data_IF_283017854895
#
_entry.id   IF_283017854895
#
_cell.length_a   1.000
_cell.length_b   1.000
_cell.length_c   1.000
_cell.angle_alpha   90.00
_cell.angle_beta   90.00
_cell.angle_gamma   90.00
#
_symmetry.space_group_name_H-M   'P 1'
#
loop_
_entity.id
_entity.type
_entity.pdbx_description
1 polymer ?
#
# COMPACT_ATOMS: atom_id res chain seq x y z
N UNK A 1 11.50 40.74 -4.02
CA UNK A 1 11.67 39.89 -3.24
C UNK A 1 11.98 38.44 -4.26
N UNK A 2 13.37 38.38 -3.89
CA UNK A 2 13.79 36.46 -4.82
C UNK A 2 13.81 35.99 -3.54
N UNK A 3 12.92 34.58 -3.50
CA UNK A 3 13.47 33.79 -3.32
C UNK A 3 14.54 33.05 -3.64
N UNK A 4 15.69 32.93 -3.24
CA UNK A 4 16.61 32.10 -4.44
C UNK A 4 16.50 30.98 -3.21
N UNK A 5 16.19 29.87 -3.49
CA UNK A 5 16.08 28.21 -3.37
C UNK A 5 15.82 28.26 -2.35
N UNK A 6 14.12 27.90 -2.03
CA UNK A 6 13.79 26.99 -1.17
C UNK A 6 14.37 25.36 -1.66
N UNK A 7 15.29 24.70 -1.28
CA UNK A 7 15.13 23.07 -1.01
C UNK A 7 14.30 22.49 0.13
N UNK A 8 13.25 21.65 -0.48
CA UNK A 8 12.83 20.77 0.70
C UNK A 8 13.52 19.37 0.50
N UNK A 9 14.22 19.39 1.22
CA UNK A 9 14.42 17.66 0.68
C UNK A 9 14.03 17.10 1.83
N UNK A 10 13.15 16.37 1.65
CA UNK A 10 12.94 14.88 2.45
C UNK A 10 13.11 13.60 2.29
N UNK A 11 13.65 13.05 3.67
CA UNK A 11 14.43 12.38 4.04
C UNK A 11 13.34 11.34 5.28
N UNK A 12 12.27 10.58 5.48
CA UNK A 12 11.43 10.22 6.23
C UNK A 12 10.75 11.60 7.08
N UNK A 13 10.65 11.20 8.12
CA UNK A 13 9.93 12.29 8.89
C UNK A 13 10.68 13.23 9.05
N UNK A 14 11.51 13.90 8.14
CA UNK A 14 12.19 15.39 8.51
C UNK A 14 12.40 15.91 7.36
N UNK A 15 11.92 17.29 7.26
CA UNK A 15 12.14 17.82 6.25
C UNK A 15 13.20 18.87 6.49
N UNK A 16 14.27 19.30 5.61
CA UNK A 16 15.12 20.00 5.57
C UNK A 16 14.77 21.05 4.77
N UNK A 17 14.35 22.54 5.34
CA UNK A 17 14.78 23.69 4.85
C UNK A 17 15.50 24.34 4.83
N UNK A 18 16.51 24.78 4.13
CA UNK A 18 17.31 25.74 3.51
C UNK A 18 17.03 26.99 2.93
N UNK A 19 16.46 27.77 4.00
CA UNK A 19 16.23 29.10 2.98
C UNK A 19 17.79 29.78 3.01
N UNK A 20 18.29 30.39 1.78
CA UNK A 20 19.53 31.00 1.44
C UNK A 20 18.78 32.42 1.52
N UNK A 21 19.83 33.07 1.81
CA UNK A 21 19.87 34.40 2.28
C UNK A 21 18.30 35.38 1.48
N UNK A 22 17.53 35.65 2.36
CA UNK A 22 16.26 36.58 1.85
C UNK A 22 16.53 38.02 1.84
N UNK A 23 16.62 38.95 0.81
CA UNK A 23 16.81 40.15 0.91
C UNK A 23 15.63 40.76 0.67
N UNK A 24 15.28 41.32 2.05
CA UNK A 24 14.30 41.87 2.38
C UNK A 24 14.15 43.39 1.83
N UNK A 25 14.97 43.81 0.72
CA UNK A 25 14.70 45.12 0.20
C UNK A 25 14.89 46.15 1.13
N UNK A 26 15.38 46.24 2.32
CA UNK A 26 15.88 47.37 3.45
C UNK A 26 17.00 47.62 3.48
N UNK A 27 18.38 46.59 3.13
CA UNK A 27 19.57 46.56 3.04
C UNK A 27 20.00 45.77 4.46
N UNK A 28 18.92 44.39 4.65
CA UNK A 28 19.10 43.92 5.87
C UNK A 28 19.18 42.76 5.55
N UNK A 29 20.04 41.78 5.52
CA UNK A 29 20.35 40.28 5.46
C UNK A 29 20.33 39.44 6.19
N UNK A 30 18.80 38.70 6.35
CA UNK A 30 19.02 37.53 7.44
C UNK A 30 19.60 36.40 6.63
N UNK A 31 20.70 35.56 7.69
CA UNK A 31 21.53 34.66 7.29
C UNK A 31 20.29 33.23 7.94
N UNK A 32 20.22 32.38 6.52
CA UNK A 32 19.02 31.15 7.11
C UNK A 32 19.80 30.56 8.30
N UNK A 33 18.76 29.85 8.98
CA UNK A 33 19.22 28.90 10.09
C UNK A 33 18.96 27.45 9.53
N UNK A 34 20.11 26.83 9.52
CA UNK A 34 20.19 25.16 9.17
C UNK A 34 19.15 24.69 9.83
N UNK A 35 17.87 24.36 9.82
CA UNK A 35 17.11 23.74 10.92
C UNK A 35 16.15 22.15 10.19
N UNK A 36 16.89 21.29 10.61
CA UNK A 36 15.66 20.49 10.44
C UNK A 36 14.29 20.66 11.31
N UNK A 37 13.05 20.41 10.27
CA UNK A 37 11.87 20.75 10.46
C UNK A 37 11.15 19.35 10.41
N UNK A 38 10.84 18.57 11.79
CA UNK A 38 9.99 17.79 11.63
C UNK A 38 8.32 18.33 11.14
N UNK A 39 7.36 17.58 10.96
CA UNK A 39 6.13 18.07 10.17
C UNK A 39 5.56 18.84 11.85
N UNK A 40 5.98 17.70 12.71
CA UNK A 40 5.22 18.24 13.86
C UNK A 40 6.34 19.07 14.76
N UNK A 41 7.42 20.04 14.12
CA UNK A 41 8.21 20.52 14.68
C UNK A 41 8.70 21.93 14.58
N UNK A 42 7.72 22.79 13.79
CA UNK A 42 7.74 24.39 13.53
C UNK A 42 7.95 25.05 14.28
N UNK A 43 7.29 24.63 15.99
CA UNK A 43 7.13 25.21 16.82
C UNK A 43 8.61 24.68 17.75
N UNK A 44 9.46 23.54 17.47
CA UNK A 44 10.01 23.01 18.46
C UNK A 44 11.91 23.72 18.64
N UNK A 45 11.94 24.28 18.05
CA UNK A 45 12.87 25.46 17.99
C UNK A 45 12.87 26.62 17.93
N UNK A 46 13.47 27.20 19.28
CA UNK A 46 13.11 28.36 20.29
C UNK A 46 13.73 29.59 19.55
N UNK A 47 14.31 29.24 18.46
CA UNK A 47 14.92 30.72 17.62
C UNK A 47 14.47 30.78 16.30
N UNK A 48 13.63 29.23 15.92
CA UNK A 48 12.72 29.39 14.44
C UNK A 48 11.32 29.77 15.11
N UNK A 49 11.02 29.81 16.21
CA UNK A 49 9.61 30.75 16.68
C UNK A 49 10.24 31.83 16.64
N UNK A 50 10.88 32.56 17.38
CA UNK A 50 11.86 33.72 17.76
C UNK A 50 11.38 34.10 16.56
N UNK A 51 12.58 34.33 15.49
CA UNK A 51 12.24 34.16 13.84
C UNK A 51 11.38 34.75 13.26
N UNK A 52 10.21 33.54 13.43
CA UNK A 52 9.09 33.68 12.63
C UNK A 52 8.55 34.72 13.10
N UNK A 53 7.85 34.68 14.52
CA UNK A 53 7.61 35.91 14.91
C UNK A 53 7.70 37.13 14.95
N UNK A 54 9.58 37.36 15.42
CA UNK A 54 10.00 38.47 14.90
C UNK A 54 9.40 39.06 13.33
N UNK A 55 9.61 38.61 12.16
CA UNK A 55 9.59 38.57 10.64
C UNK A 55 7.96 39.02 10.40
N UNK A 56 7.07 38.29 11.38
CA UNK A 56 5.32 38.23 11.60
C UNK A 56 5.19 40.23 11.86
N UNK A 57 5.91 40.63 12.99
CA UNK A 57 5.48 41.82 13.34
C UNK A 57 6.35 43.22 12.00
N UNK A 58 7.44 42.96 11.24
CA UNK A 58 7.64 43.69 10.16
C UNK A 58 6.96 43.24 8.45
N UNK A 59 6.56 42.24 8.26
CA UNK A 59 6.48 41.89 7.16
C UNK A 59 4.66 40.79 6.78
N UNK A 60 4.38 41.98 6.56
CA UNK A 60 2.59 41.48 5.92
C UNK A 60 2.55 39.90 5.53
N UNK A 61 3.92 39.53 4.14
CA UNK A 61 3.79 38.21 4.24
C UNK A 61 4.08 37.15 4.55
N UNK A 62 5.03 37.70 5.79
CA UNK A 62 5.14 36.29 6.78
C UNK A 62 4.28 36.14 7.78
N UNK A 63 3.43 37.43 8.12
CA UNK A 63 2.03 37.15 8.61
C UNK A 63 0.85 36.08 7.53
N UNK A 64 0.98 36.61 6.78
CA UNK A 64 -0.03 35.86 6.08
C UNK A 64 0.19 34.40 5.63
N UNK A 65 1.57 34.10 5.49
CA UNK A 65 2.22 32.72 5.78
C UNK A 65 1.57 31.66 7.20
N UNK A 66 2.43 32.31 8.41
CA UNK A 66 1.83 31.87 9.57
C UNK A 66 0.42 32.09 9.59
N UNK A 67 -0.64 33.04 9.22
CA UNK A 67 -2.19 32.76 9.03
C UNK A 67 -2.49 31.36 8.48
N UNK A 68 -1.91 31.17 7.39
CA UNK A 68 -2.26 30.30 6.22
C UNK A 68 -1.98 29.09 7.20
N UNK A 69 -0.91 28.95 7.64
CA UNK A 69 0.15 27.54 8.17
C UNK A 69 -1.12 27.24 9.07
N UNK A 70 -1.05 28.00 10.21
CA UNK A 70 -2.00 28.27 11.40
C UNK A 70 -3.64 27.31 11.43
N UNK A 71 -4.25 28.23 10.37
CA UNK A 71 -5.64 28.03 10.04
C UNK A 71 -5.20 26.70 9.08
N UNK A 72 -4.73 26.27 8.49
CA UNK A 72 -4.37 24.91 8.32
C UNK A 72 -4.24 23.73 9.04
N UNK A 73 -3.00 24.12 9.91
CA UNK A 73 -2.99 23.13 11.26
C UNK A 73 -4.00 22.95 11.59
N UNK A 74 -4.90 23.94 12.15
CA UNK A 74 -5.93 23.81 13.22
C UNK A 74 -6.70 22.98 12.21
N UNK A 75 -7.27 23.14 10.97
CA UNK A 75 -8.10 22.09 10.51
C UNK A 75 -7.77 20.79 10.31
N UNK A 76 -6.74 20.80 10.09
CA UNK A 76 -5.69 19.49 9.77
C UNK A 76 -6.14 18.31 11.65
N UNK A 77 -5.64 19.25 12.09
CA UNK A 77 -5.63 18.61 13.54
C UNK A 77 -7.18 18.17 14.04
N UNK A 78 -8.11 19.20 13.80
CA UNK A 78 -9.90 19.22 14.31
C UNK A 78 -10.12 18.11 13.34
N UNK A 79 -9.91 18.12 12.18
CA UNK A 79 -10.57 16.61 11.16
C UNK A 79 -9.60 15.79 11.68
N UNK A 80 -8.15 15.55 11.50
CA UNK A 80 -7.63 14.47 11.36
C UNK A 80 -7.37 13.53 12.54
N UNK A 81 -7.82 14.50 13.64
CA UNK A 81 -7.97 13.56 15.13
C UNK A 81 -9.39 13.27 15.34
N UNK A 82 -10.21 13.04 14.18
CA UNK A 82 -11.42 12.21 14.52
C UNK A 82 -11.08 10.74 14.39
N UNK A 83 -11.93 9.64 15.43
CA UNK A 83 -11.50 8.27 15.38
C UNK A 83 -12.55 8.14 14.49
N UNK A 84 -11.84 7.03 13.24
CA UNK A 84 -13.34 6.39 12.34
C UNK A 84 -12.69 4.92 12.64
N UNK A 85 -12.41 4.57 13.50
CA UNK A 85 -12.22 2.92 13.92
C UNK A 85 -11.45 2.76 15.38
N UNK A 86 -11.38 1.29 15.88
CA UNK A 86 -11.07 1.02 17.32
C UNK A 86 -10.66 -0.52 16.57
N UNK A 87 -9.29 -0.86 17.24
CA UNK A 87 -8.64 -2.06 17.69
C UNK A 87 -8.67 -2.69 18.44
N UNK A 88 -8.71 -4.09 18.48
CA UNK A 88 -8.77 -4.98 19.68
C UNK A 88 -7.71 -4.62 20.56
N UNK A 89 -7.97 -5.06 21.94
CA UNK A 89 -6.84 -4.77 22.58
C UNK A 89 -5.22 -5.59 22.71
N UNK A 90 -4.47 -4.94 22.33
CA UNK A 90 -3.11 -5.15 21.56
C UNK A 90 -3.17 -5.87 20.68
N UNK A 91 -3.89 -5.23 19.57
CA UNK A 91 -3.72 -5.78 17.82
C UNK A 91 -3.30 -4.18 17.31
N UNK A 92 -2.26 -4.67 16.50
CA UNK A 92 -2.44 -3.43 15.34
C UNK A 92 -2.01 -4.21 14.22
N UNK A 93 -1.75 -3.37 13.06
CA UNK A 93 -1.51 -3.75 11.60
C UNK A 93 -0.72 -3.17 11.14
N UNK A 94 0.50 -4.07 10.83
CA UNK A 94 1.84 -4.09 10.33
C UNK A 94 2.22 -3.61 8.63
N UNK A 95 2.92 -2.91 8.40
CA UNK A 95 3.36 -2.78 7.25
C UNK A 95 4.63 -4.20 6.91
N UNK A 96 5.20 -4.41 7.49
CA UNK A 96 6.50 -4.89 7.95
C UNK A 96 5.88 -6.44 8.84
N UNK A 97 4.77 -7.62 8.32
CA UNK A 97 5.21 -8.93 8.72
C UNK A 97 6.65 -9.47 8.42
N UNK A 98 6.80 -10.47 9.84
CA UNK A 98 7.92 -11.63 9.54
C UNK A 98 7.90 -12.06 8.15
N UNK A 99 8.32 -12.96 7.56
CA UNK A 99 8.52 -13.55 6.46
C UNK A 99 7.38 -14.59 6.28
N UNK A 100 7.19 -15.09 7.97
CA UNK A 100 5.58 -15.92 7.58
C UNK A 100 4.68 -15.77 7.71
N UNK A 101 4.64 -14.49 8.27
CA UNK A 101 3.40 -13.92 8.35
C UNK A 101 2.50 -12.59 7.36
N UNK A 102 3.66 -12.35 6.71
CA UNK A 102 3.03 -11.55 5.31
C UNK A 102 2.22 -9.97 6.20
N UNK A 103 2.07 -8.73 5.54
CA UNK A 103 1.98 -7.43 5.48
C UNK A 103 0.57 -7.16 6.15
N UNK A 104 0.16 -7.33 7.49
CA UNK A 104 -1.23 -7.61 7.54
C UNK A 104 -1.36 -6.62 7.45
N UNK A 105 -1.08 -5.21 7.86
CA UNK A 105 -1.91 -3.66 7.11
C UNK A 105 -2.42 -3.86 5.62
N UNK A 106 -1.36 -4.65 4.60
CA UNK A 106 -1.50 -4.18 3.19
C UNK A 106 -2.60 -5.79 3.12
N UNK A 107 -2.96 -6.50 3.75
CA UNK A 107 -4.43 -7.46 3.92
C UNK A 107 -5.65 -6.60 4.05
N UNK A 108 -5.35 -5.75 5.32
CA UNK A 108 -6.82 -4.97 5.69
C UNK A 108 -6.84 -3.99 4.35
N UNK A 109 -5.96 -3.27 4.22
CA UNK A 109 -6.63 -2.46 2.96
C UNK A 109 -7.03 -3.32 1.34
N UNK A 110 -6.56 -4.36 1.25
CA UNK A 110 -7.01 -5.41 0.31
C UNK A 110 -8.14 -5.63 0.34
N UNK A 111 -8.70 -5.81 2.13
CA UNK A 111 -9.63 -6.40 2.38
C UNK A 111 -11.22 -4.93 2.11
N UNK A 112 -10.66 -4.04 2.32
CA UNK A 112 -11.04 -2.68 2.20
C UNK A 112 -11.68 -2.15 0.78
N UNK A 113 -10.48 -2.77 -0.09
CA UNK A 113 -10.76 -2.17 -1.04
C UNK A 113 -12.04 -3.29 -2.04
N UNK A 114 -11.43 -4.57 -1.61
CA UNK A 114 -12.57 -5.26 -2.16
C UNK A 114 -13.98 -5.13 -1.53
N UNK A 115 -14.49 -5.15 0.23
CA UNK A 115 -15.64 -4.44 0.54
C UNK A 115 -16.22 -2.88 -0.35
N UNK A 116 -15.37 -2.74 -0.89
CA UNK A 116 -15.72 -0.81 -1.20
C UNK A 116 -16.13 -1.11 -2.82
N UNK A 117 -15.77 -2.10 -3.78
CA UNK A 117 -15.95 -2.30 -4.74
C UNK A 117 -17.01 -2.68 -4.98
N UNK A 118 -17.29 -3.82 -3.49
CA UNK A 118 -18.53 -4.74 -3.74
C UNK A 118 -20.17 -4.20 -4.00
N UNK A 119 -19.55 -2.94 -2.44
CA UNK A 119 -20.50 -1.89 -2.62
C UNK A 119 -20.96 -0.79 -3.55
N UNK A 120 -20.07 -0.11 -4.46
CA UNK A 120 -20.16 0.64 -5.14
C UNK A 120 -20.40 0.47 -6.32
N UNK A 121 -19.93 -0.55 -6.99
CA UNK A 121 -19.84 -1.04 -8.34
C UNK A 121 -20.43 -2.20 -8.85
N UNK A 122 -20.37 -3.07 -7.71
CA UNK A 122 -20.71 -4.47 -8.20
C UNK A 122 -21.63 -5.00 -7.02
N UNK A 123 -23.04 -4.76 -6.78
CA UNK A 123 -23.56 -4.52 -5.57
C UNK A 123 -24.65 -5.96 -6.26
N UNK A 124 -24.60 -7.45 -5.24
CA UNK A 124 -25.73 -8.42 -6.43
C UNK A 124 -24.67 -9.12 -7.43
N UNK A 125 -23.39 -8.54 -7.61
CA UNK A 125 -22.50 -9.36 -8.09
C UNK A 125 -22.27 -10.99 -7.94
N UNK A 126 -21.76 -12.13 -8.62
CA UNK A 126 -21.39 -13.27 -8.07
C UNK A 126 -20.19 -13.78 -8.71
N UNK A 127 -19.64 -12.90 -9.28
CA UNK A 127 -18.15 -12.96 -9.81
C UNK A 127 -17.26 -12.85 -8.57
N UNK A 128 -16.31 -13.82 -7.85
CA UNK A 128 -15.36 -13.90 -6.98
C UNK A 128 -14.49 -12.22 -7.29
N UNK A 129 -13.86 -11.57 -6.20
CA UNK A 129 -13.94 -10.62 -6.08
C UNK A 129 -12.83 -10.77 -5.30
N UNK A 130 -10.97 -10.32 -5.78
CA UNK A 130 -10.11 -9.61 -4.85
C UNK A 130 -9.49 -8.70 -4.82
N UNK A 131 -9.64 -8.28 -3.47
CA UNK A 131 -8.54 -6.82 -3.29
C UNK A 131 -7.14 -7.14 -3.37
N UNK A 132 -6.47 -6.33 -3.57
CA UNK A 132 -5.02 -6.05 -3.19
C UNK A 132 -4.97 -4.81 -3.20
N UNK A 133 -3.62 -4.46 -2.62
CA UNK A 133 -2.69 -3.57 -1.56
C UNK A 133 -1.15 -3.52 -2.31
N UNK A 134 -0.69 -2.60 -2.84
CA UNK A 134 0.71 -2.71 -3.25
C UNK A 134 1.51 -1.69 -1.95
N UNK A 135 2.74 -2.64 -1.25
CA UNK A 135 3.59 -2.26 -0.56
C UNK A 135 3.70 -1.30 -0.47
N UNK A 136 3.97 -0.54 -1.30
CA UNK A 136 5.08 0.64 -1.69
C UNK A 136 4.24 1.80 -1.87
N UNK A 137 2.60 1.81 -1.69
CA UNK A 137 1.71 3.15 -1.55
C UNK A 137 1.50 3.34 -0.16
N UNK A 138 1.75 2.25 1.11
CA UNK A 138 1.64 2.03 2.16
C UNK A 138 2.43 2.94 2.83
N UNK A 139 2.23 4.17 3.96
CA UNK A 139 3.68 5.30 3.53
C UNK A 139 3.67 5.14 5.20
N UNK A 140 3.22 4.45 6.11
CA UNK A 140 3.65 4.61 7.67
C UNK A 140 3.83 2.96 7.99
N UNK A 141 4.72 2.56 9.10
CA UNK A 141 5.02 1.03 9.35
C UNK A 141 3.71 0.55 9.92
N UNK A 142 2.91 1.16 9.97
CA UNK A 142 1.38 0.56 10.80
C UNK A 142 0.67 1.39 10.75
N UNK A 143 -0.70 0.61 11.00
CA UNK A 143 -2.11 1.34 11.05
C UNK A 143 -2.32 2.59 12.26
N UNK A 144 -2.11 1.70 13.57
CA UNK A 144 -2.19 2.95 14.44
C UNK A 144 -0.45 3.30 15.44
N UNK A 145 -0.50 4.70 14.70
CA UNK A 145 1.05 4.85 15.36
C UNK A 145 0.89 5.17 16.68
N UNK A 146 -0.07 5.49 17.28
CA UNK A 146 -0.04 5.93 18.50
C UNK A 146 0.00 4.67 19.84
N UNK A 147 -0.99 3.83 19.06
CA UNK A 147 -0.93 2.15 20.01
C UNK A 147 -2.08 2.13 20.75
N UNK A 148 -2.87 3.20 20.91
CA UNK A 148 -3.95 3.53 21.90
C UNK A 148 -5.19 2.88 21.61
N UNK A 149 -5.02 1.85 20.16
CA UNK A 149 -6.25 1.02 19.87
C UNK A 149 -7.14 1.91 19.39
N UNK A 150 -7.06 3.63 18.75
CA UNK A 150 -7.86 4.30 18.32
C UNK A 150 -7.24 3.97 17.19
N UNK A 151 -8.16 4.71 15.58
CA UNK A 151 -7.18 4.62 14.74
C UNK A 151 -7.88 6.00 14.09
N UNK A 152 -7.42 7.05 13.81
CA UNK A 152 -8.13 8.29 13.64
C UNK A 152 -7.47 8.67 11.54
N UNK A 153 -8.75 9.54 11.43
CA UNK A 153 -8.80 10.36 10.11
C UNK A 153 -6.76 9.93 9.14
N UNK A 154 -6.47 10.72 10.48
CA UNK A 154 -4.81 11.15 10.30
C UNK A 154 -3.85 9.78 10.28
N UNK A 155 -4.22 9.21 10.80
CA UNK A 155 -3.48 7.43 10.54
C UNK A 155 -3.60 6.80 9.43
N UNK A 156 -4.63 7.14 8.74
CA UNK A 156 -5.68 6.12 7.48
C UNK A 156 -4.86 7.44 6.55
N UNK A 157 -5.14 8.60 6.27
CA UNK A 157 -4.56 9.40 5.66
C UNK A 157 -2.99 9.60 5.63
N UNK A 158 -1.97 9.30 6.71
CA UNK A 158 -0.66 9.03 6.17
C UNK A 158 -0.12 7.86 5.95
N UNK A 159 -1.01 6.72 5.99
CA UNK A 159 -0.81 5.58 5.94
C UNK A 159 -1.03 5.53 4.57
N UNK A 160 -1.56 6.29 3.65
CA UNK A 160 -2.04 6.03 2.14
C UNK A 160 -2.14 7.47 1.70
N UNK A 161 -0.82 8.53 1.82
CA UNK A 161 -0.84 9.51 1.56
C UNK A 161 -0.52 9.91 -0.07
N UNK A 162 -0.64 8.56 -0.62
CA UNK A 162 -0.44 8.73 -2.38
C UNK A 162 -1.81 9.37 -2.67
N UNK A 163 -1.83 10.18 -3.59
CA UNK A 163 -2.62 10.21 -4.92
C UNK A 163 -3.22 9.84 -5.43
N UNK A 164 -4.08 8.39 -5.51
CA UNK A 164 -4.53 7.73 -6.11
C UNK A 164 -6.14 7.85 -5.84
N UNK A 165 -6.64 7.03 -6.98
CA UNK A 165 -8.49 6.58 -7.24
C UNK A 165 -8.16 5.26 -7.03
N UNK A 166 -9.38 5.08 -5.87
CA UNK A 166 -10.14 3.64 -6.02
C UNK A 166 -10.35 3.04 -7.37
N UNK A 167 -9.68 1.68 -7.53
CA UNK A 167 -10.32 1.51 -9.11
C UNK A 167 -10.29 -0.23 -9.13
N UNK A 168 -11.02 -0.40 -10.52
CA UNK A 168 -11.21 -1.92 -10.22
C UNK A 168 -11.05 -2.36 -11.64
N UNK A 169 -10.81 -3.44 -12.21
CA UNK A 169 -10.80 -4.38 -13.73
C UNK A 169 -11.64 -5.56 -13.60
N UNK A 170 -11.58 -6.55 -14.52
CA UNK A 170 -11.83 -7.46 -14.31
C UNK A 170 -10.64 -8.66 -14.96
N UNK A 171 -9.84 -9.28 -14.09
CA UNK A 171 -8.66 -10.41 -14.94
C UNK A 171 -9.63 -11.87 -15.45
N UNK A 172 -8.90 -12.64 -15.68
CA UNK A 172 -8.89 -14.62 -15.78
C UNK A 172 -7.87 -14.76 -15.02
N UNK A 173 -8.83 -16.07 -14.64
CA UNK A 173 -7.97 -16.87 -13.46
C UNK A 173 -6.56 -17.10 -13.81
N UNK A 174 -5.88 -17.44 -15.06
CA UNK A 174 -4.77 -17.54 -15.81
C UNK A 174 -4.20 -16.29 -15.09
N UNK A 175 -4.69 -14.45 -15.62
CA UNK A 175 -3.77 -13.49 -15.58
C UNK A 175 -3.74 -13.00 -14.04
N UNK A 176 -5.26 -13.38 -12.87
CA UNK A 176 -4.60 -13.68 -11.30
C UNK A 176 -3.60 -14.33 -10.84
N UNK A 177 -3.77 -15.40 -11.39
CA UNK A 177 -2.42 -16.49 -10.96
C UNK A 177 -1.06 -16.26 -11.60
N UNK A 178 -1.15 -15.10 -12.58
CA UNK A 178 0.24 -14.24 -13.31
C UNK A 178 1.15 -13.05 -12.20
N UNK A 179 -0.26 -12.82 -11.84
CA UNK A 179 -0.10 -11.59 -10.68
C UNK A 179 0.35 -11.91 -9.69
N UNK A 180 0.22 -13.11 -8.81
CA UNK A 180 0.89 -14.10 -7.92
C UNK A 180 1.97 -14.34 -8.13
N UNK A 181 2.30 -14.93 -9.02
CA UNK A 181 3.95 -15.15 -9.97
C UNK A 181 4.81 -14.03 -9.99
N UNK A 182 4.39 -12.81 -10.06
CA UNK A 182 4.97 -11.73 -10.26
C UNK A 182 5.64 -11.15 -8.82
N UNK A 183 5.18 -11.51 -7.77
CA UNK A 183 5.01 -11.51 -6.27
C UNK A 183 7.00 -11.84 -6.17
N UNK A 184 7.29 -13.13 -6.74
CA UNK A 184 8.36 -13.90 -6.96
C UNK A 184 9.33 -13.41 -7.94
N UNK A 185 10.42 -13.33 -7.36
CA UNK A 185 11.53 -12.88 -8.30
C UNK A 185 13.22 -13.96 -7.75
N UNK A 186 13.62 -13.72 -8.68
CA UNK A 186 15.68 -14.47 -8.46
C UNK A 186 16.20 -13.22 -8.10
N UNK A 187 16.96 -13.37 -6.86
CA UNK A 187 18.16 -12.31 -6.71
C UNK A 187 19.21 -13.12 -6.57
N UNK A 188 20.55 -13.16 -6.95
CA UNK A 188 21.59 -14.13 -7.02
C UNK A 188 21.27 -15.56 -7.14
N UNK A 189 20.40 -16.18 -7.77
CA UNK A 189 19.86 -17.41 -7.63
C UNK A 189 18.70 -17.48 -6.12
N UNK A 190 18.23 -16.98 -5.39
CA UNK A 190 17.72 -16.62 -3.99
C UNK A 190 16.27 -16.65 -4.82
N UNK A 191 15.32 -17.25 -4.04
CA UNK A 191 14.18 -16.87 -4.49
C UNK A 191 13.40 -15.77 -3.40
N UNK A 192 13.11 -14.58 -3.97
CA UNK A 192 12.88 -13.58 -3.05
C UNK A 192 11.44 -13.14 -3.36
N UNK A 193 10.71 -12.38 -2.56
CA UNK A 193 9.35 -11.93 -2.85
C UNK A 193 8.87 -10.17 -2.47
N UNK A 194 8.18 -10.07 -3.38
CA UNK A 194 7.94 -8.45 -3.55
C UNK A 194 6.32 -9.01 -2.96
N UNK A 195 6.07 -8.27 -1.59
CA UNK A 195 4.88 -8.74 -1.18
C UNK A 195 3.78 -7.87 -1.30
N UNK A 196 2.28 -8.45 -2.05
CA UNK A 196 0.95 -7.48 -1.80
C UNK A 196 0.30 -8.07 -1.06
N UNK A 197 -0.39 -6.75 -0.44
CA UNK A 197 -1.53 -7.28 0.40
C UNK A 197 -2.28 -7.71 -0.38
N UNK A 198 -3.21 -8.99 -0.07
CA UNK A 198 -4.02 -9.91 -1.31
C UNK A 198 -5.12 -9.78 0.51
N UNK A 199 -6.66 -9.60 -0.38
CA UNK A 199 -7.86 -9.96 0.68
C UNK A 199 -8.05 -11.44 1.23
N UNK A 200 -8.47 -11.27 2.71
CA UNK A 200 -8.34 -12.35 3.55
C UNK A 200 -9.31 -13.36 2.73
N UNK A 201 -9.92 -13.38 1.85
CA UNK A 201 -10.85 -14.33 1.19
C UNK A 201 -10.21 -15.00 0.62
N UNK A 202 -8.69 -15.12 0.04
CA UNK A 202 -7.72 -15.71 -0.62
C UNK A 202 -7.09 -16.65 -0.87
N UNK A 203 -7.19 -17.97 -0.95
CA UNK A 203 -6.28 -19.08 -0.71
C UNK A 203 -5.65 -19.63 -1.83
N UNK A 204 -4.00 -19.69 -1.76
CA UNK A 204 -3.18 -20.05 -3.28
C UNK A 204 -2.47 -21.08 -2.56
N UNK A 205 -1.33 -21.80 -3.45
CA UNK A 205 -0.48 -23.16 -3.42
C UNK A 205 0.79 -22.32 -4.59
N UNK A 206 2.10 -21.93 -4.20
CA UNK A 206 2.98 -21.87 -4.97
C UNK A 206 4.32 -22.85 -5.08
N UNK A 207 4.24 -23.14 -6.05
CA UNK A 207 5.41 -24.29 -6.44
C UNK A 207 7.29 -23.92 -7.16
N UNK A 208 8.29 -23.71 -6.90
CA UNK A 208 9.24 -22.72 -8.05
C UNK A 208 9.34 -23.49 -8.62
N UNK A 209 9.73 -22.82 -9.85
CA UNK A 209 9.93 -23.25 -11.35
C UNK A 209 11.35 -23.70 -11.07
N UNK A 210 11.76 -24.91 -11.73
CA UNK A 210 13.37 -25.21 -11.89
C UNK A 210 14.28 -24.20 -12.94
N UNK A 211 15.48 -23.76 -12.41
CA UNK A 211 16.51 -23.20 -13.18
C UNK A 211 16.94 -23.59 -14.65
N UNK A 212 16.31 -23.72 -15.54
CA UNK A 212 16.94 -24.34 -16.76
C UNK A 212 18.48 -24.57 -16.97
N UNK A 213 18.38 -26.09 -16.37
CA UNK A 213 19.92 -26.64 -16.21
C UNK A 213 19.91 -27.89 -15.46
N UNK A 214 18.88 -28.21 -13.93
CA UNK A 214 19.06 -28.79 -13.46
C UNK A 214 17.88 -29.58 -13.98
N UNK A 215 18.08 -30.85 -14.74
CA UNK A 215 17.95 -31.99 -15.37
C UNK A 215 18.33 -33.18 -14.25
N UNK A 216 18.11 -33.47 -13.10
CA UNK A 216 18.55 -34.16 -12.48
C UNK A 216 17.66 -35.05 -11.81
N UNK A 217 17.34 -36.24 -11.89
CA UNK A 217 17.01 -37.35 -11.54
C UNK A 217 15.57 -37.24 -10.63
N UNK A 218 14.53 -37.26 -11.00
CA UNK A 218 13.23 -37.52 -10.05
C UNK A 218 13.40 -38.25 -9.92
N UNK A 219 13.73 -39.40 -9.01
CA UNK A 219 13.78 -40.53 -8.11
C UNK A 219 13.70 -39.75 -6.48
N UNK A 220 12.24 -39.68 -6.21
CA UNK A 220 11.17 -39.53 -4.81
C UNK A 220 9.88 -40.24 -4.88
N UNK A 221 9.72 -41.35 -4.15
CA UNK A 221 8.90 -41.86 -4.69
C UNK A 221 7.22 -41.23 -4.56
N UNK A 222 6.56 -41.33 -5.99
CA UNK A 222 5.28 -41.03 -5.81
C UNK A 222 4.30 -41.25 -4.96
N UNK A 223 3.51 -41.32 -4.07
CA UNK A 223 2.43 -41.43 -3.56
C UNK A 223 1.27 -40.67 -4.27
N UNK A 224 1.01 -42.33 -4.99
CA UNK A 224 -0.62 -42.22 -5.91
C UNK A 224 -1.62 -42.15 -5.20
N UNK A 225 -2.26 -41.15 -4.49
CA UNK A 225 -3.56 -41.01 -4.21
C UNK A 225 -4.22 -39.71 -4.17
N UNK A 226 -4.05 -38.72 -5.17
CA UNK A 226 -4.59 -37.46 -5.42
C UNK A 226 -4.67 -37.11 -7.15
N UNK A 227 -5.95 -37.05 -7.27
CA UNK A 227 -6.07 -36.99 -9.16
C UNK A 227 -5.66 -35.61 -9.34
N UNK A 228 -4.70 -34.79 -9.02
CA UNK A 228 -4.26 -33.73 -9.87
C UNK A 228 -3.34 -34.03 -11.16
N UNK A 229 -4.08 -33.16 -12.71
CA UNK A 229 -3.75 -33.41 -13.81
C UNK A 229 -1.93 -33.00 -13.82
N UNK A 230 -1.13 -33.72 -13.12
CA UNK A 230 0.20 -33.32 -13.45
C UNK A 230 0.80 -32.56 -14.83
N UNK A 231 0.22 -33.08 -15.92
CA UNK A 231 0.68 -32.85 -16.90
C UNK A 231 0.53 -31.33 -17.52
N UNK A 232 -0.36 -30.43 -16.59
CA UNK A 232 -1.20 -29.07 -16.81
C UNK A 232 0.18 -28.48 -16.38
N UNK A 233 0.72 -28.59 -14.93
CA UNK A 233 1.46 -28.01 -14.10
C UNK A 233 2.25 -27.97 -14.82
N UNK A 234 3.25 -28.85 -15.44
CA UNK A 234 4.54 -28.60 -16.33
C UNK A 234 4.61 -27.59 -17.27
N UNK A 235 3.36 -27.44 -17.94
CA UNK A 235 3.41 -26.23 -19.02
C UNK A 235 3.30 -24.87 -18.46
N UNK A 236 3.09 -24.44 -16.80
CA UNK A 236 2.88 -23.23 -16.94
C UNK A 236 4.26 -22.48 -16.81
N UNK A 237 5.17 -23.37 -15.78
CA UNK A 237 6.86 -22.90 -16.02
C UNK A 237 7.59 -22.81 -17.37
N UNK A 238 6.55 -23.74 -18.31
CA UNK A 238 7.16 -23.94 -19.76
C UNK A 238 7.02 -22.51 -20.27
N UNK A 239 5.84 -22.08 -20.19
CA UNK A 239 5.10 -20.88 -20.87
C UNK A 239 5.70 -19.51 -20.56
N UNK A 240 6.67 -19.63 -19.61
CA UNK A 240 6.98 -18.60 -19.07
C UNK A 240 8.58 -18.44 -18.45
N UNK A 241 9.35 -19.22 -19.50
CA UNK A 241 11.01 -19.04 -18.59
C UNK A 241 11.47 -18.15 -17.76
N UNK A 242 11.00 -17.05 -17.47
CA UNK A 242 10.99 -15.79 -16.40
C UNK A 242 10.57 -16.51 -15.05
N UNK A 243 9.08 -16.95 -15.21
CA UNK A 243 8.31 -17.70 -13.71
C UNK A 243 9.65 -17.77 -12.81
N UNK A 244 9.75 -17.27 -11.86
CA UNK A 244 10.51 -18.13 -10.64
C UNK A 244 9.30 -19.28 -9.54
N UNK A 245 8.18 -18.55 -9.72
CA UNK A 245 7.28 -20.09 -9.56
C UNK A 245 6.05 -20.19 -10.23
N UNK A 246 5.35 -21.56 -10.04
CA UNK A 246 3.69 -21.55 -10.63
C UNK A 246 2.81 -21.19 -9.37
N UNK A 247 2.00 -20.75 -9.62
CA UNK A 247 0.66 -20.79 -9.12
C UNK A 247 0.10 -21.80 -8.87
N UNK A 248 -0.55 -22.81 -7.89
CA UNK A 248 -1.66 -23.66 -7.70
C UNK A 248 -3.13 -23.52 -6.44
N UNK A 249 -3.88 -24.53 -6.90
CA UNK A 249 -5.09 -24.28 -6.04
C UNK A 249 -5.39 -23.27 -5.55
N UNK A 250 -5.52 -21.53 -6.04
CA UNK A 250 -5.66 -20.83 -6.19
C UNK A 250 -7.82 -20.60 -6.41
N UNK A 251 -8.02 -20.50 -4.63
CA UNK A 251 -9.57 -20.15 -4.39
C UNK A 251 -9.96 -18.85 -4.12
N UNK A 252 -10.70 -18.20 -4.18
CA UNK A 252 -11.24 -17.32 -3.65
C UNK A 252 -12.92 -17.57 -2.78
N UNK A 253 -13.27 -16.82 -2.05
CA UNK A 253 -14.33 -17.32 -0.84
C UNK A 253 -14.26 -19.11 -0.77
N UNK A 254 -13.27 -19.90 -1.12
CA UNK A 254 -13.24 -21.60 -0.49
C UNK A 254 -13.60 -21.72 -2.26
N UNK A 255 -13.91 -21.24 -3.26
CA UNK A 255 -14.16 -21.64 -4.66
C UNK A 255 -13.26 -21.59 -5.22
N UNK A 256 -12.74 -22.69 -5.63
CA UNK A 256 -11.53 -22.84 -6.75
C UNK A 256 -11.53 -21.85 -8.00
N UNK A 257 -10.31 -21.51 -8.76
CA UNK A 257 -10.79 -20.43 -9.83
C UNK A 257 -9.74 -21.43 -10.62
N UNK A 258 -10.70 -21.39 -11.90
CA UNK A 258 -10.27 -21.94 -13.03
C UNK A 258 -9.28 -20.97 -14.08
N UNK A 259 -8.66 -20.92 -14.94
CA UNK A 259 -7.62 -20.62 -15.97
C UNK A 259 -9.26 -19.52 -16.53
N UNK A 260 -10.29 -19.43 -17.04
CA UNK A 260 -10.65 -18.66 -17.91
C UNK A 260 -12.02 -18.55 -16.70
N UNK A 261 -12.31 -18.54 -15.83
CA UNK A 261 -13.03 -18.18 -14.47
C UNK A 261 -12.37 -16.36 -14.81
N UNK A 262 -13.68 -15.71 -14.45
CA UNK A 262 -13.47 -14.07 -14.80
C UNK A 262 -13.34 -13.47 -12.99
N UNK A 263 -12.56 -12.89 -12.63
CA UNK A 263 -12.30 -12.34 -11.63
C UNK A 263 -12.67 -10.88 -11.39
N UNK A 264 -13.00 -10.28 -10.70
CA UNK A 264 -13.18 -8.94 -10.19
C UNK A 264 -11.87 -8.45 -9.41
N UNK A 265 -11.24 -7.15 -9.30
CA UNK A 265 -9.71 -7.09 -9.08
C UNK A 265 -10.33 -5.52 -8.60
N UNK A 266 -10.29 -5.52 -6.95
CA UNK A 266 -10.26 -4.56 -6.59
C UNK A 266 -8.91 -3.59 -5.89
N UNK A 267 -8.48 -2.62 -6.79
CA UNK A 267 -7.36 -1.76 -5.84
C UNK A 267 -7.02 -0.10 -6.06
N UNK A 268 -5.92 0.03 -5.86
CA UNK A 268 -5.79 1.08 -6.60
C UNK A 268 -5.19 1.94 -8.15
N UNK A 269 -5.23 2.79 -8.74
CA UNK A 269 -5.58 2.96 -10.53
C UNK A 269 -3.73 2.86 -10.56
N UNK A 270 -3.21 3.13 -9.77
CA UNK A 270 -1.55 2.71 -10.37
C UNK A 270 -1.10 1.56 -10.48
N UNK A 271 -1.89 0.53 -9.39
CA UNK A 271 -1.32 -0.74 -9.43
C UNK A 271 -1.90 -1.58 -10.38
N UNK A 272 -3.57 -1.51 -10.84
CA UNK A 272 -3.63 -1.86 -11.93
C UNK A 272 -3.54 -1.66 -13.47
N UNK A 273 -2.59 -0.56 -13.41
CA UNK A 273 -1.77 -0.04 -14.19
C UNK A 273 -0.65 -0.55 -14.46
N UNK A 274 -0.16 -1.85 -13.52
CA UNK A 274 0.93 -2.07 -13.37
C UNK A 274 2.73 -1.72 -13.06
N UNK A 275 1.92 -1.21 -11.98
CA UNK A 275 2.67 -0.20 -11.08
C UNK A 275 3.16 -1.33 -10.20
N UNK A 276 4.71 -0.85 -9.30
CA UNK A 276 5.51 -1.86 -8.92
C UNK A 276 5.84 -3.02 -9.08
N UNK A 277 6.24 -3.50 -10.38
CA UNK A 277 6.41 -4.36 -10.94
C UNK A 277 5.49 -5.52 -11.12
N UNK A 278 4.57 -5.21 -11.56
CA UNK A 278 2.92 -6.60 -11.72
C UNK A 278 2.46 -5.83 -13.05
N UNK A 279 3.29 -6.32 -14.46
CA UNK A 279 2.85 -6.11 -15.38
C UNK A 279 1.22 -6.83 -15.63
N UNK A 280 1.18 -7.93 -15.31
CA UNK A 280 -0.14 -9.11 -15.94
C UNK A 280 -1.45 -8.07 -15.32
N UNK A 281 -1.55 -7.16 -14.11
CA UNK A 281 -2.86 -6.04 -14.12
C UNK A 281 -3.05 -5.62 -15.54
N UNK A 282 -2.48 -5.96 -16.41
CA UNK A 282 -2.82 -4.80 -17.60
C UNK A 282 -3.34 -5.38 -18.72
N UNK A 283 -3.56 -7.02 -18.52
CA UNK A 283 -4.34 -7.65 -18.98
C UNK A 283 -5.87 -7.75 -18.87
N UNK A 284 -6.12 -7.03 -17.40
CA UNK A 284 -7.92 -6.46 -17.11
C UNK A 284 -8.29 -5.87 -18.36
N UNK A 285 -9.44 -5.72 -18.06
CA UNK A 285 -10.94 -5.58 -18.97
C UNK A 285 -12.01 -5.19 -18.38
N UNK A 286 -12.72 -4.39 -18.61
CA UNK A 286 -13.65 -3.59 -17.46
C UNK A 286 -13.47 -2.68 -16.55
N UNK A 287 -11.80 -1.59 -16.63
CA UNK A 287 -10.84 -1.05 -15.65
C UNK A 287 -11.83 0.21 -15.60
N UNK A 288 -12.26 0.77 -14.53
CA UNK A 288 -12.57 1.90 -14.03
C UNK A 288 -12.44 2.38 -13.00
N UNK A 289 -12.48 3.55 -12.45
CA UNK A 289 -11.93 4.50 -11.27
C UNK A 289 -12.71 4.97 -10.67
N UNK A 290 -13.32 4.96 -9.32
CA UNK A 290 -14.39 5.50 -8.33
C UNK A 290 -13.70 7.21 -8.29
N UNK A 291 -14.73 8.25 -8.50
CA UNK A 291 -14.46 9.39 -7.52
C UNK A 291 -14.35 9.48 -5.96
N UNK A 292 -13.45 8.69 -6.17
CA UNK A 292 -12.55 9.23 -4.29
C UNK A 292 -11.30 8.55 -3.92
N UNK A 293 -10.76 9.07 -3.31
CA UNK A 293 -9.43 8.87 -3.07
C UNK A 293 -8.87 7.08 -2.65
N UNK A 294 -7.97 6.69 -2.90
CA UNK A 294 -7.51 5.25 -2.27
C UNK A 294 -7.46 5.22 -0.84
N UNK A 295 -7.80 6.48 -0.03
CA UNK A 295 -7.85 5.83 1.56
C UNK A 295 -9.07 5.62 1.92
N UNK A 296 -10.05 6.28 1.39
CA UNK A 296 -12.11 6.32 1.28
C UNK A 296 -12.32 4.52 1.51
N UNK A 297 -11.91 3.91 0.85
CA UNK A 297 -12.08 2.46 1.18
C UNK A 297 -11.79 2.39 2.32
N UNK A 298 -10.49 2.40 3.01
CA UNK A 298 -10.44 2.20 4.49
C UNK A 298 -10.96 2.66 5.32
N UNK A 299 -11.55 4.20 5.09
CA UNK A 299 -11.99 4.94 5.66
C UNK A 299 -13.46 4.62 6.21
N UNK A 300 -14.14 4.00 5.09
CA UNK A 300 -15.42 3.64 5.08
C UNK A 300 -15.43 1.78 5.68
N UNK A 301 -14.33 1.34 5.85
CA UNK A 301 -13.71 0.02 6.14
C UNK A 301 -13.99 -0.17 7.60
N UNK A 302 -12.82 1.10 8.27
CA UNK A 302 -12.97 1.17 9.89
C UNK A 302 -13.82 1.28 10.26
N UNK A 303 -14.90 2.69 9.29
CA UNK A 303 -16.20 2.86 10.28
C UNK A 303 -17.17 1.86 10.43
N UNK A 304 -17.18 0.95 9.61
CA UNK A 304 -18.05 -0.44 9.67
C UNK A 304 -18.11 -1.07 10.23
N UNK A 305 -16.54 -1.54 10.94
CA UNK A 305 -15.79 -2.43 11.38
C UNK A 305 -15.39 -2.23 12.46
N UNK A 306 -16.19 -2.40 13.55
CA UNK A 306 -15.12 -1.86 15.06
C UNK A 306 -14.39 -2.65 15.54
N UNK A 307 -13.59 -2.76 16.81
CA UNK A 307 -12.80 -3.83 17.45
C UNK A 307 -12.29 -4.94 16.68
N UNK A 308 -11.60 -4.44 15.65
CA UNK A 308 -10.67 -5.15 14.58
C UNK A 308 -9.64 -5.68 15.30
N UNK A 309 -10.13 -7.32 14.82
CA UNK A 309 -9.22 -8.04 15.70
C UNK A 309 -8.03 -8.88 14.42
N UNK A 310 -6.65 -9.03 15.13
CA UNK A 310 -5.75 -9.41 14.47
C UNK A 310 -6.50 -10.31 13.24
N UNK A 311 -5.74 -9.69 11.35
CA UNK A 311 -5.82 -11.10 10.97
C UNK A 311 -5.48 -12.57 10.85
N UNK A 312 -6.67 -13.04 10.66
CA UNK A 312 -6.51 -14.64 11.24
C UNK A 312 -5.51 -15.16 10.27
N UNK A 313 -5.33 -14.72 8.98
CA UNK A 313 -4.97 -15.79 7.83
C UNK A 313 -4.52 -14.60 7.08
N UNK A 314 -3.56 -14.71 7.11
CA UNK A 314 -2.36 -13.55 5.81
C UNK A 314 -1.91 -14.58 4.83
N UNK A 315 -2.91 -14.10 3.48
CA UNK A 315 -3.01 -14.98 1.98
C UNK A 315 -1.27 -15.14 1.85
N UNK A 316 -0.31 -15.20 2.41
CA UNK A 316 0.92 -15.92 2.15
C UNK A 316 1.15 -16.99 0.78
N UNK A 317 0.66 -17.61 0.35
CA UNK A 317 0.18 -19.15 -0.26
C UNK A 317 1.12 -20.42 0.67
N UNK A 318 1.22 -21.48 0.25
CA UNK A 318 2.27 -22.52 0.59
C UNK A 318 2.72 -23.01 -0.24
N UNK A 319 4.00 -23.03 0.06
CA UNK A 319 4.84 -23.58 -1.20
C UNK A 319 4.28 -25.01 -0.99
N UNK A 320 4.20 -25.78 -2.43
CA UNK A 320 3.52 -26.67 -2.53
C UNK A 320 4.75 -27.99 -2.60
#
# INVERSE_FOLDING_TARGET
MAVQDLIITGAGRRATVRVADVDLGNGTSHTAVDGVLGVDGLNAHPAQAAWMSAGAEENDEVSRAQHIYQASATYANHTGSAVIGTLASGVNFDKQGSDKHGNTVGVLVADANRESIMKHVYAGNRLPVIGFSNNGSLRTPRLDMNGDGKVTVREVDSLMALQFKAAHETLTGRDVKRVFAEQFHRDDGRLERRWLGISSNVTYRYAECGTAGESGNADAGVDTDSGADTNADADECAADEHAAVRIANLAVDGRPIADDDLVIIASNSYLLQGGDGYPAFRAGTNYGELDMPYSQPLHEYLAAHQGLTAVVAVPVGTQA
#
